data_IF_880183617137
#
_entry.id   IF_880183617137
#
_cell.length_a   1.000
_cell.length_b   1.000
_cell.length_c   1.000
_cell.angle_alpha   90.00
_cell.angle_beta   90.00
_cell.angle_gamma   90.00
#
_symmetry.space_group_name_H-M   'P 1'
#
loop_
_entity.id
_entity.type
_entity.pdbx_description
1 polymer ?
#
# COMPACT_ATOMS: atom_id res chain seq x y z
N UNK A 1 21.43 3.23 -28.32
CA UNK A 1 21.72 3.01 -26.83
C UNK A 1 20.22 2.81 -26.14
N UNK A 2 20.08 1.51 -25.81
CA UNK A 2 18.78 1.62 -24.97
C UNK A 2 18.60 2.47 -23.84
N UNK A 3 17.67 3.28 -24.04
CA UNK A 3 17.56 3.64 -22.57
C UNK A 3 17.41 3.18 -21.10
N UNK A 4 17.32 3.16 -19.49
CA UNK A 4 17.61 2.63 -18.64
C UNK A 4 16.08 2.47 -18.30
N UNK A 5 15.34 1.79 -17.81
CA UNK A 5 14.21 1.71 -17.25
C UNK A 5 13.94 2.60 -16.67
N UNK A 6 12.53 3.66 -16.05
CA UNK A 6 12.06 4.12 -15.25
C UNK A 6 10.91 4.11 -14.11
N UNK A 7 10.64 2.89 -14.40
CA UNK A 7 9.48 2.08 -14.18
C UNK A 7 9.91 1.46 -13.37
N UNK A 8 9.27 0.31 -11.86
CA UNK A 8 9.23 -0.58 -11.01
C UNK A 8 10.01 -1.37 -11.41
N UNK A 9 8.93 -2.02 -12.21
CA UNK A 9 8.49 -3.08 -13.54
C UNK A 9 10.09 -3.70 -13.97
N UNK A 10 10.18 -2.50 -15.42
CA UNK A 10 11.31 -2.75 -15.74
C UNK A 10 12.49 -2.71 -15.19
N UNK A 11 12.74 -1.49 -14.17
CA UNK A 11 13.63 -1.99 -13.44
C UNK A 11 13.91 -3.04 -12.62
N UNK A 12 13.09 -3.98 -12.04
CA UNK A 12 13.40 -5.45 -11.40
C UNK A 12 13.21 -6.35 -12.49
N UNK A 13 13.00 -6.27 -14.21
CA UNK A 13 13.10 -6.91 -14.99
C UNK A 13 14.61 -7.06 -15.50
N UNK A 14 14.95 -5.74 -15.67
CA UNK A 14 16.13 -5.69 -16.08
C UNK A 14 17.63 -6.14 -14.63
N UNK A 15 17.33 -5.49 -13.74
CA UNK A 15 17.92 -6.67 -12.48
C UNK A 15 18.32 -7.63 -12.62
N UNK A 16 16.78 -8.19 -12.74
CA UNK A 16 16.78 -10.11 -12.85
C UNK A 16 17.52 -10.41 -14.25
N UNK A 17 17.07 -9.91 -15.11
CA UNK A 17 18.37 -10.63 -16.63
C UNK A 17 19.55 -10.18 -16.48
N UNK A 18 20.16 -9.29 -15.43
CA UNK A 18 22.14 -9.13 -15.62
C UNK A 18 22.41 -10.27 -14.57
N UNK A 19 21.24 -10.09 -13.48
CA UNK A 19 21.83 -11.55 -12.67
C UNK A 19 21.75 -12.97 -13.26
N UNK A 20 20.37 -13.13 -14.01
CA UNK A 20 20.88 -14.55 -15.37
C UNK A 20 21.81 -14.36 -15.82
N UNK A 21 22.04 -13.21 -16.53
CA UNK A 21 23.00 -13.48 -17.73
C UNK A 21 24.92 -13.74 -17.14
N UNK A 22 24.67 -12.31 -15.69
CA UNK A 22 26.15 -12.63 -15.19
C UNK A 22 26.40 -14.28 -14.68
N UNK A 23 25.26 -14.72 -13.73
CA UNK A 23 26.13 -16.73 -13.40
C UNK A 23 25.78 -17.33 -14.66
N UNK A 24 25.08 -17.09 -15.96
CA UNK A 24 25.46 -18.05 -17.36
C UNK A 24 26.46 -17.52 -17.77
N UNK A 25 27.20 -16.67 -18.17
CA UNK A 25 28.51 -16.68 -18.69
C UNK A 25 29.83 -15.70 -17.68
N UNK A 26 30.08 -16.51 -17.05
CA UNK A 26 31.00 -16.08 -15.83
C UNK A 26 32.56 -15.97 -16.50
N UNK A 27 32.87 -16.14 -17.79
CA UNK A 27 34.18 -15.87 -18.46
C UNK A 27 33.93 -14.50 -19.26
N UNK A 28 32.52 -13.81 -19.52
CA UNK A 28 32.41 -13.03 -20.21
C UNK A 28 32.37 -11.60 -18.86
N UNK A 29 31.63 -12.27 -17.66
CA UNK A 29 31.86 -11.33 -16.36
C UNK A 29 32.47 -11.98 -15.11
N UNK A 30 34.04 -11.96 -15.19
CA UNK A 30 34.48 -12.46 -13.87
C UNK A 30 34.68 -11.95 -13.04
N UNK A 31 34.66 -10.38 -13.13
CA UNK A 31 34.29 -9.83 -11.38
C UNK A 31 33.62 -8.15 -12.08
N UNK A 32 32.28 -9.08 -12.11
CA UNK A 32 31.30 -7.99 -12.32
C UNK A 32 31.27 -7.11 -11.31
N UNK A 33 31.40 -5.29 -11.15
CA UNK A 33 31.25 -4.45 -9.67
C UNK A 33 29.95 -4.91 -8.67
N UNK A 34 29.17 -5.59 -9.49
CA UNK A 34 28.10 -5.61 -8.41
C UNK A 34 27.40 -7.55 -8.79
N UNK A 35 27.72 -8.55 -7.94
CA UNK A 35 27.56 -9.87 -8.32
C UNK A 35 26.15 -10.54 -8.78
N UNK A 36 26.13 -11.42 -8.85
CA UNK A 36 24.47 -11.88 -9.47
C UNK A 36 23.47 -12.23 -7.90
N UNK A 37 24.42 -12.25 -7.33
CA UNK A 37 23.51 -12.42 -6.14
C UNK A 37 23.48 -11.31 -5.13
N UNK A 38 24.57 -9.88 -5.03
CA UNK A 38 23.99 -9.33 -4.86
C UNK A 38 22.77 -8.58 -5.66
N UNK A 39 22.42 -9.01 -6.80
CA UNK A 39 21.42 -7.98 -7.80
C UNK A 39 20.17 -9.02 -7.27
N UNK A 40 19.98 -10.14 -6.63
CA UNK A 40 19.31 -11.31 -6.39
C UNK A 40 18.53 -10.67 -4.95
N UNK A 41 19.98 -10.48 -3.68
CA UNK A 41 19.11 -9.97 -2.89
C UNK A 41 18.82 -8.73 -2.51
N UNK A 42 19.19 -7.46 -3.73
CA UNK A 42 18.38 -6.46 -3.89
C UNK A 42 16.72 -6.50 -4.47
N UNK A 43 16.57 -7.66 -5.53
CA UNK A 43 15.30 -8.22 -5.93
C UNK A 43 14.58 -8.22 -4.99
N UNK A 44 14.88 -9.47 -3.81
CA UNK A 44 14.17 -9.96 -3.08
C UNK A 44 13.82 -8.92 -1.56
N UNK A 45 14.68 -7.71 -1.77
CA UNK A 45 14.05 -6.70 -0.89
C UNK A 45 13.44 -5.71 -1.59
N UNK A 46 13.17 -5.59 -2.85
CA UNK A 46 12.30 -4.99 -3.54
C UNK A 46 11.04 -5.20 -3.39
N UNK A 47 11.36 -6.68 -3.56
CA UNK A 47 9.87 -7.68 -3.58
C UNK A 47 9.14 -7.10 -2.01
N UNK A 48 10.24 -7.32 -1.23
CA UNK A 48 9.55 -7.50 0.19
C UNK A 48 8.97 -6.17 0.37
N UNK A 49 9.19 -4.86 0.17
CA UNK A 49 9.39 -3.57 0.07
C UNK A 49 7.99 -3.33 -0.31
N UNK A 50 7.82 -3.88 -1.60
CA UNK A 50 6.38 -3.68 -2.45
C UNK A 50 5.03 -4.40 -2.03
N UNK A 51 5.44 -5.64 -0.92
CA UNK A 51 4.24 -6.34 -0.28
C UNK A 51 4.32 -5.57 1.03
N UNK A 52 5.26 -5.30 1.69
CA UNK A 52 5.05 -4.27 3.45
C UNK A 52 4.17 -3.34 2.93
N UNK A 53 4.03 -2.33 1.52
CA UNK A 53 3.42 -1.50 1.52
C UNK A 53 2.13 -1.72 0.63
N UNK A 54 2.04 -2.77 0.00
CA UNK A 54 0.84 -3.28 -0.36
C UNK A 54 -0.13 -3.59 1.14
N UNK A 55 0.68 -4.68 2.46
CA UNK A 55 -0.06 -4.65 3.75
C UNK A 55 -0.55 -3.41 4.34
N UNK A 56 0.34 -2.25 4.69
CA UNK A 56 -0.07 -0.59 5.02
C UNK A 56 -0.94 0.02 4.13
N UNK A 57 -0.76 -0.33 2.92
CA UNK A 57 -2.20 0.25 2.00
C UNK A 57 -4.00 -0.61 2.53
N UNK A 58 -3.79 -1.69 2.60
CA UNK A 58 -4.72 -2.84 3.16
C UNK A 58 -5.36 -1.87 4.47
N UNK A 59 -4.40 -2.31 5.55
CA UNK A 59 -4.53 -1.43 7.09
C UNK A 59 -4.88 -0.73 6.92
N UNK A 60 -4.51 0.91 5.96
CA UNK A 60 -4.83 1.76 6.24
C UNK A 60 -6.83 2.13 5.79
N UNK A 61 -7.16 1.16 4.58
CA UNK A 61 -7.87 0.73 4.02
C UNK A 61 -9.23 0.58 5.09
N UNK A 62 -8.76 -0.76 5.68
CA UNK A 62 -9.75 -1.18 7.31
C UNK A 62 -9.99 -0.56 8.40
N UNK A 63 -8.74 0.54 8.32
CA UNK A 63 -8.88 1.72 9.35
C UNK A 63 -9.41 2.73 9.18
N UNK A 64 -9.80 3.39 7.62
CA UNK A 64 -11.01 4.43 7.23
C UNK A 64 -11.87 3.58 7.19
N UNK A 65 -12.52 2.41 7.03
CA UNK A 65 -13.61 1.90 7.07
C UNK A 65 -14.48 2.01 8.67
N UNK A 66 -13.36 1.19 9.34
CA UNK A 66 -13.67 1.37 10.96
C UNK A 66 -14.21 3.12 11.36
N UNK A 67 -13.39 3.86 11.21
CA UNK A 67 -13.36 5.30 11.13
C UNK A 67 -14.90 5.85 10.57
N UNK A 68 -14.92 5.33 9.64
CA UNK A 68 -15.98 6.12 8.90
C UNK A 68 -17.27 5.35 9.63
N UNK A 69 -17.69 3.75 9.78
CA UNK A 69 -18.37 3.34 10.43
C UNK A 69 -19.18 3.86 12.28
N UNK A 70 -17.63 4.27 12.59
CA UNK A 70 -18.16 4.93 13.69
C UNK A 70 -18.51 6.62 13.89
N UNK A 71 -18.14 7.02 12.86
CA UNK A 71 -18.91 8.79 12.79
C UNK A 71 -20.41 8.03 12.48
N UNK A 72 -20.75 7.39 11.40
CA UNK A 72 -22.13 7.43 11.17
C UNK A 72 -22.89 6.95 11.98
N UNK A 73 -22.15 6.11 12.98
CA UNK A 73 -22.95 5.91 14.30
C UNK A 73 -23.36 7.08 14.77
N UNK A 74 -22.11 7.91 15.13
CA UNK A 74 -22.29 9.32 15.69
C UNK A 74 -23.14 10.20 15.36
N UNK A 75 -23.31 10.03 14.29
CA UNK A 75 -24.42 10.80 13.70
C UNK A 75 -25.77 10.37 14.08
N UNK A 76 -25.94 8.96 13.57
CA UNK A 76 -27.49 8.59 13.92
C UNK A 76 -28.16 8.86 15.30
N UNK A 77 -26.62 8.73 16.20
CA UNK A 77 -27.43 8.81 17.68
C UNK A 77 -27.66 10.60 17.99
N UNK A 78 -27.16 11.45 17.19
CA UNK A 78 -27.35 12.82 16.97
C UNK A 78 -28.55 12.82 16.43
N UNK A 79 -29.09 12.73 15.56
CA UNK A 79 -30.42 12.47 14.67
C UNK A 79 -31.03 12.38 16.10
N UNK A 80 -31.35 11.09 16.40
CA UNK A 80 -32.13 10.41 17.50
C UNK A 80 -32.48 11.55 18.79
N UNK A 81 -31.50 12.00 18.93
CA UNK A 81 -31.75 13.35 19.79
C UNK A 81 -32.33 14.24 19.58
N UNK A 82 -31.58 14.57 18.43
CA UNK A 82 -32.69 15.94 17.63
C UNK A 82 -34.08 15.96 17.56
N UNK A 83 -34.59 14.47 17.11
CA UNK A 83 -35.66 14.30 16.82
C UNK A 83 -36.60 13.62 17.99
N UNK A 84 -36.06 13.74 19.45
CA UNK A 84 -36.25 13.51 20.53
C UNK A 84 -36.74 14.71 21.08
N UNK A 85 -35.97 15.68 21.34
CA UNK A 85 -35.77 16.98 21.85
C UNK A 85 -36.95 17.88 20.77
N UNK A 86 -37.22 17.40 19.66
CA UNK A 86 -38.43 18.09 18.77
C UNK A 86 -39.54 17.76 19.16
N UNK A 87 -39.63 16.06 19.37
CA UNK A 87 -41.01 15.69 19.90
C UNK A 87 -41.39 15.99 21.64
N UNK A 88 -40.69 15.79 22.10
CA UNK A 88 -40.65 16.20 23.23
C UNK A 88 -41.11 18.04 23.82
N UNK A 89 -40.51 18.76 23.02
CA UNK A 89 -40.85 20.04 22.72
C UNK A 89 -42.13 20.64 22.51
N UNK A 90 -42.46 19.91 20.90
CA UNK A 90 -43.71 20.19 20.49
C UNK A 90 -44.97 19.72 21.44
N UNK A 91 -45.03 18.85 22.23
CA UNK A 91 -46.17 18.02 23.30
C UNK A 91 -45.77 18.96 24.37
N UNK A 92 -45.02 19.87 24.72
CA UNK A 92 -45.07 20.82 26.15
C UNK A 92 -45.52 22.24 25.00
N UNK A 93 -45.76 22.85 23.66
CA UNK A 93 -46.24 23.55 23.74
C UNK A 93 -47.64 23.19 23.82
N UNK A 94 -48.55 21.91 23.64
CA UNK A 94 -49.77 22.17 23.91
C UNK A 94 -50.61 22.05 25.22
N UNK A 95 -49.83 22.87 25.88
CA UNK A 95 -49.96 22.46 27.12
C UNK A 95 -50.57 24.26 27.64
#
# INVERSE_FOLDING_TARGET
MTKFPRDEAGILALAKKMSDDFTANPDIYPAPPASAEALDASLEACAAAKDAVQGIKAALEAAVRLKQAAFARLEENMHDNIRYAENAVHDDDAK
#
